data_IF_857562665266
#
_entry.id   IF_857562665266
#
_cell.length_a   1.000
_cell.length_b   1.000
_cell.length_c   1.000
_cell.angle_alpha   90.00
_cell.angle_beta   90.00
_cell.angle_gamma   90.00
#
_symmetry.space_group_name_H-M   'P 1'
#
loop_
_entity.id
_entity.type
_entity.pdbx_description
1 polymer ?
#
# COMPACT_ATOMS: atom_id res chain seq x y z
N UNK A 1 -27.19 0.19 -12.70
CA UNK A 1 -25.92 -0.02 -13.23
C UNK A 1 -25.05 -1.31 -12.44
N UNK A 2 -24.81 -2.13 -13.09
CA UNK A 2 -24.13 -3.02 -12.62
C UNK A 2 -22.83 -2.96 -11.63
N UNK A 3 -22.72 -3.51 -10.93
CA UNK A 3 -21.28 -3.94 -9.89
C UNK A 3 -20.82 -4.44 -11.08
N UNK A 4 -19.16 -4.55 -10.82
CA UNK A 4 -18.58 -5.30 -11.92
C UNK A 4 -18.03 -6.72 -10.87
N UNK A 5 -19.18 -7.92 -11.33
CA UNK A 5 -18.61 -9.35 -11.00
C UNK A 5 -17.11 -9.40 -10.54
N UNK A 6 -15.86 -8.67 -9.88
CA UNK A 6 -15.01 -8.90 -9.43
C UNK A 6 -14.98 -10.90 -9.46
N UNK A 7 -14.43 -11.47 -10.05
CA UNK A 7 -14.01 -13.11 -9.49
C UNK A 7 -13.86 -12.98 -7.84
N UNK A 8 -14.57 -13.20 -6.35
CA UNK A 8 -14.16 -13.55 -5.43
C UNK A 8 -12.85 -14.41 -5.76
N UNK A 9 -11.49 -14.30 -6.16
CA UNK A 9 -10.29 -15.51 -6.21
C UNK A 9 -10.26 -15.31 -4.74
N UNK A 10 -10.87 -16.82 -4.34
CA UNK A 10 -10.62 -17.51 -3.32
C UNK A 10 -9.64 -17.69 -2.65
N UNK A 11 -9.58 -16.28 -2.08
CA UNK A 11 -8.12 -16.09 -0.76
C UNK A 11 -7.29 -17.03 -1.02
N UNK A 12 -5.70 -17.10 -1.39
CA UNK A 12 -4.96 -18.20 -1.19
C UNK A 12 -4.62 -18.20 0.35
N UNK A 13 -3.95 -19.66 1.19
CA UNK A 13 -4.34 -20.01 1.85
C UNK A 13 -3.98 -18.64 3.11
N UNK A 14 -4.35 -18.70 4.62
CA UNK A 14 -3.82 -17.59 5.42
C UNK A 14 -2.27 -17.44 5.72
N UNK A 15 -1.65 -19.06 5.44
CA UNK A 15 -0.24 -18.03 5.39
C UNK A 15 -0.14 -17.35 3.92
N UNK A 16 -0.19 -17.75 3.31
CA UNK A 16 -0.51 -17.20 1.38
C UNK A 16 -0.85 -15.11 1.82
N UNK A 17 -2.33 -14.88 3.02
CA UNK A 17 -1.99 -14.09 3.12
C UNK A 17 -0.95 -13.53 4.55
N UNK A 18 -0.60 -14.06 5.31
CA UNK A 18 0.80 -13.28 6.01
C UNK A 18 1.62 -13.21 5.56
N UNK A 19 2.15 -13.88 4.38
CA UNK A 19 3.05 -13.57 3.66
C UNK A 19 3.72 -12.89 2.74
N UNK A 20 2.41 -12.12 2.15
CA UNK A 20 2.08 -10.63 1.61
C UNK A 20 1.68 -9.34 2.40
N UNK A 21 1.31 -9.32 3.58
CA UNK A 21 1.50 -8.65 4.66
C UNK A 21 2.96 -8.19 5.01
N UNK A 22 3.87 -9.15 5.68
CA UNK A 22 5.55 -9.28 6.16
C UNK A 22 6.23 -8.31 4.57
N UNK A 23 6.07 -9.30 3.51
CA UNK A 23 6.35 -8.76 2.00
C UNK A 23 5.66 -6.69 2.06
N UNK A 24 4.85 -6.87 2.52
CA UNK A 24 4.36 -5.23 2.19
C UNK A 24 5.09 -4.24 3.42
N UNK A 25 4.85 -5.32 4.68
CA UNK A 25 5.57 -3.88 5.59
C UNK A 25 7.18 -3.85 4.78
N UNK A 26 7.80 -4.73 4.40
CA UNK A 26 9.21 -4.71 3.81
C UNK A 26 9.62 -3.75 2.98
N UNK A 27 8.56 -3.59 1.97
CA UNK A 27 8.58 -2.70 0.73
C UNK A 27 8.40 -1.41 1.34
N UNK A 28 7.27 -1.19 2.45
CA UNK A 28 7.30 0.31 2.76
C UNK A 28 8.43 0.34 3.45
N UNK A 29 9.09 -0.01 4.18
CA UNK A 29 10.23 0.37 4.91
C UNK A 29 11.50 0.75 4.14
N UNK A 30 11.70 -0.19 3.05
CA UNK A 30 12.62 0.08 1.50
C UNK A 30 12.12 1.48 1.03
N UNK A 31 10.89 1.72 0.67
CA UNK A 31 10.39 3.17 0.38
C UNK A 31 10.78 4.04 1.37
N UNK A 32 10.47 4.14 2.62
CA UNK A 32 11.03 4.74 3.93
C UNK A 32 12.17 5.56 3.87
N UNK A 33 12.89 4.23 3.90
CA UNK A 33 14.70 4.01 3.84
C UNK A 33 15.23 5.03 2.77
N UNK A 34 14.46 4.64 1.64
CA UNK A 34 15.16 5.79 0.53
C UNK A 34 14.73 7.05 0.22
N UNK A 35 13.45 7.43 0.72
CA UNK A 35 12.73 9.00 1.07
C UNK A 35 13.46 9.84 2.32
N UNK A 36 14.18 8.88 3.13
CA UNK A 36 15.06 9.74 4.44
C UNK A 36 15.97 10.63 3.85
N UNK A 37 15.73 11.79 4.30
CA UNK A 37 16.61 13.11 4.29
C UNK A 37 17.85 12.41 4.41
N UNK A 38 18.73 14.18 4.11
CA UNK A 38 19.90 14.26 4.91
C UNK A 38 19.30 14.78 6.34
N UNK A 39 20.24 15.16 7.36
CA UNK A 39 20.53 15.59 8.55
C UNK A 39 20.55 14.34 9.36
N UNK A 40 20.10 15.65 10.67
CA UNK A 40 20.20 14.40 12.22
C UNK A 40 18.56 13.40 11.89
N UNK A 41 17.65 14.40 11.67
CA UNK A 41 16.31 13.39 11.22
C UNK A 41 16.14 12.43 10.28
N UNK A 42 16.72 12.66 8.94
CA UNK A 42 17.57 11.87 7.92
C UNK A 42 17.87 10.21 8.72
N UNK A 43 19.21 10.65 9.31
CA UNK A 43 19.88 9.40 9.68
C UNK A 43 18.87 8.72 10.90
N UNK A 44 18.19 9.01 11.87
CA UNK A 44 17.39 8.32 12.68
C UNK A 44 15.93 7.62 12.04
N UNK A 45 15.45 8.07 11.20
CA UNK A 45 14.67 7.60 10.33
C UNK A 45 15.48 6.11 8.65
N UNK A 46 16.67 6.65 8.92
CA UNK A 46 17.05 5.31 8.20
C UNK A 46 17.16 4.40 9.37
N UNK A 47 17.92 4.51 10.66
CA UNK A 47 18.63 3.26 11.83
C UNK A 47 16.82 3.00 11.91
N UNK A 48 15.68 3.52 11.94
CA UNK A 48 14.95 3.23 12.58
C UNK A 48 13.96 2.16 11.05
N UNK A 49 14.08 2.28 10.14
CA UNK A 49 13.47 1.82 8.76
C UNK A 49 14.69 0.69 8.88
N UNK A 50 16.06 0.16 9.03
CA UNK A 50 17.11 -0.55 8.87
C UNK A 50 16.87 -1.24 10.08
N UNK A 51 16.64 -1.00 11.04
CA UNK A 51 16.20 -1.91 12.39
C UNK A 51 14.94 -2.77 12.03
N UNK A 52 13.87 -1.68 11.56
CA UNK A 52 12.18 -2.45 11.15
C UNK A 52 12.67 -3.64 9.99
N UNK A 53 13.44 -3.30 8.50
CA UNK A 53 13.73 -4.28 8.37
C UNK A 53 14.36 -5.28 8.79
N UNK A 54 14.69 -5.49 9.54
CA UNK A 54 15.96 -6.60 9.99
C UNK A 54 15.16 -7.43 10.50
N UNK A 55 13.60 -7.19 11.70
CA UNK A 55 12.61 -7.69 12.88
C UNK A 55 11.84 -8.20 11.69
N UNK A 56 11.52 -7.58 10.59
CA UNK A 56 10.96 -8.00 9.14
C UNK A 56 11.32 -9.26 8.91
N UNK A 57 12.53 -9.15 8.50
CA UNK A 57 13.15 -10.21 7.48
C UNK A 57 13.57 -11.46 8.83
N UNK A 58 13.36 -11.19 10.23
CA UNK A 58 13.36 -12.23 10.97
C UNK A 58 11.77 -13.01 10.58
N UNK A 59 10.65 -12.25 10.45
CA UNK A 59 9.36 -12.49 10.87
C UNK A 59 9.29 -13.31 9.42
N UNK A 60 9.83 -12.52 8.47
CA UNK A 60 9.82 -13.67 6.88
C UNK A 60 10.41 -14.52 6.74
N UNK A 61 11.55 -14.98 7.59
CA UNK A 61 12.34 -16.25 7.45
C UNK A 61 11.19 -17.46 8.53
N UNK A 62 10.54 -16.71 9.52
CA UNK A 62 10.10 -17.55 10.56
C UNK A 62 8.50 -18.30 9.67
N UNK A 63 8.12 -17.19 8.66
CA UNK A 63 6.97 -17.74 7.88
C UNK A 63 7.06 -18.39 6.74
N UNK A 64 8.60 -18.12 6.43
CA UNK A 64 8.92 -18.93 4.93
C UNK A 64 9.75 -20.58 5.78
N UNK A 65 10.18 -20.74 7.01
CA UNK A 65 10.98 -21.79 7.34
C UNK A 65 11.98 -21.56 6.77
N UNK A 66 12.13 -20.81 6.38
CA UNK A 66 13.95 -20.36 5.29
C UNK A 66 14.65 -19.24 5.60
N UNK A 67 15.62 -19.14 5.62
CA UNK A 67 16.43 -18.11 5.57
C UNK A 67 16.96 -17.47 4.40
N UNK A 68 16.44 -16.56 4.31
CA UNK A 68 16.31 -15.46 3.27
C UNK A 68 17.66 -14.37 3.28
N UNK A 69 18.60 -14.28 2.51
CA UNK A 69 19.66 -13.58 2.16
C UNK A 69 18.89 -12.08 2.54
N UNK A 70 19.95 -10.95 3.50
CA UNK A 70 18.99 -9.82 3.08
C UNK A 70 19.28 -9.25 1.82
N UNK A 71 20.17 -9.45 0.54
CA UNK A 71 19.82 -9.10 -0.77
C UNK A 71 18.82 -9.89 -1.33
N UNK A 72 18.18 -10.38 -0.99
CA UNK A 72 16.84 -10.83 -1.32
C UNK A 72 15.47 -10.71 -1.05
N UNK A 73 15.31 -9.72 -0.07
CA UNK A 73 14.71 -9.29 0.56
C UNK A 73 12.91 -9.30 -0.33
N UNK A 74 11.82 -8.86 -0.10
CA UNK A 74 11.04 -8.84 -1.10
C UNK A 74 11.14 -7.28 -0.89
N UNK A 75 10.78 -7.00 -2.87
CA UNK A 75 10.74 -5.75 -2.92
C UNK A 75 10.27 -5.12 -4.18
N UNK A 76 10.00 -3.86 -4.41
CA UNK A 76 9.22 -3.02 -5.66
C UNK A 76 10.30 -3.91 -7.09
N UNK A 77 9.95 -4.20 -7.74
CA UNK A 77 10.57 -3.75 -9.49
C UNK A 77 11.04 -2.68 -9.64
N UNK A 78 12.29 -2.15 -10.20
CA UNK A 78 12.63 -1.28 -11.26
C UNK A 78 11.79 -1.48 -12.93
N UNK A 79 12.18 -0.57 -13.33
CA UNK A 79 11.21 0.06 -14.83
C UNK A 79 12.12 -1.27 -15.81
N UNK A 80 13.43 -1.84 -15.48
CA UNK A 80 14.38 -2.01 -16.85
C UNK A 80 13.92 -3.50 -16.80
N UNK A 81 13.65 -4.19 -15.36
CA UNK A 81 13.46 -5.35 -14.84
C UNK A 81 11.93 -5.66 -14.90
N UNK A 82 11.33 -4.63 -14.78
CA UNK A 82 9.90 -4.63 -15.10
C UNK A 82 9.17 -4.80 -16.40
N UNK A 83 9.84 -3.87 -17.56
CA UNK A 83 9.82 -4.29 -18.64
C UNK A 83 10.09 -5.19 -19.56
N UNK A 84 11.83 -6.35 -19.14
CA UNK A 84 11.66 -7.01 -19.55
C UNK A 84 11.11 -8.77 -19.11
N UNK A 85 10.42 -8.02 -18.00
CA UNK A 85 9.68 -9.28 -17.44
C UNK A 85 8.19 -9.22 -18.14
N UNK A 86 7.70 -8.26 -18.51
CA UNK A 86 6.64 -8.18 -18.99
C UNK A 86 6.70 -8.62 -20.03
N UNK A 87 7.54 -8.67 -20.97
CA UNK A 87 7.04 -9.64 -22.62
C UNK A 87 7.24 -10.99 -22.22
N UNK A 88 7.14 -11.43 -21.43
CA UNK A 88 6.56 -12.94 -20.60
C UNK A 88 4.79 -13.33 -20.51
N UNK A 89 4.50 -12.06 -20.95
CA UNK A 89 2.89 -12.11 -20.31
C UNK A 89 1.86 -11.78 -21.34
N UNK A 90 1.05 -12.01 -21.19
CA UNK A 90 -0.42 -11.66 -22.21
C UNK A 90 -1.70 -10.68 -20.63
N UNK A 91 -2.14 -9.79 -21.84
CA UNK A 91 -2.77 -8.49 -20.98
C UNK A 91 -4.04 -8.52 -20.77
N UNK A 92 -4.63 -7.81 -19.74
CA UNK A 92 -5.60 -7.77 -18.70
C UNK A 92 -6.40 -6.49 -18.26
N UNK A 93 -7.73 -6.28 -17.74
CA UNK A 93 -7.49 -4.87 -17.46
C UNK A 93 -6.94 -5.31 -15.55
N UNK A 94 -7.00 -5.58 -14.56
CA UNK A 94 -6.19 -5.73 -13.48
C UNK A 94 -5.80 -7.10 -13.42
N UNK A 95 -4.27 -7.19 -13.47
CA UNK A 95 -3.27 -8.08 -13.98
C UNK A 95 -2.18 -8.30 -12.72
N UNK A 96 -2.14 -9.60 -12.41
CA UNK A 96 -1.31 -9.84 -12.07
C UNK A 96 -0.63 -11.50 -11.88
N UNK A 97 0.50 -11.56 -12.59
CA UNK A 97 0.91 -12.95 -13.12
C UNK A 97 2.88 -12.99 -12.19
N UNK A 98 2.93 -14.53 -12.05
CA UNK A 98 3.99 -14.81 -11.47
C UNK A 98 5.08 -15.38 -12.30
N UNK A 99 6.27 -14.73 -12.54
CA UNK A 99 7.56 -15.15 -13.77
C UNK A 99 8.02 -15.82 -12.92
N UNK A 100 9.22 -16.88 -13.16
CA UNK A 100 10.54 -16.98 -13.22
C UNK A 100 11.61 -16.00 -13.66
N UNK A 101 12.42 -15.60 -13.02
CA UNK A 101 13.38 -14.41 -13.39
C UNK A 101 14.48 -15.13 -13.92
N UNK A 102 15.13 -16.86 -13.71
CA UNK A 102 15.69 -17.21 -14.49
C UNK A 102 15.90 -17.10 -16.08
N UNK A 103 14.79 -17.18 -16.73
CA UNK A 103 15.00 -17.09 -18.08
C UNK A 103 15.45 -15.26 -18.30
N UNK A 104 15.84 -14.56 -17.44
CA UNK A 104 16.67 -13.33 -17.27
C UNK A 104 17.58 -13.09 -16.63
N UNK A 105 18.35 -14.25 -16.59
CA UNK A 105 19.51 -14.28 -16.19
C UNK A 105 20.00 -13.94 -14.30
N UNK A 106 18.65 -14.21 -13.80
CA UNK A 106 18.52 -13.35 -12.70
C UNK A 106 17.55 -14.64 -11.51
N UNK A 107 18.51 -14.43 -10.40
CA UNK A 107 17.41 -15.50 -9.29
C UNK A 107 16.61 -15.05 -8.94
N UNK A 108 15.45 -15.94 -8.49
CA UNK A 108 14.12 -15.48 -7.80
C UNK A 108 13.00 -15.45 -8.63
N UNK A 109 12.34 -14.73 -8.07
CA UNK A 109 10.84 -14.91 -9.16
C UNK A 109 10.05 -12.92 -9.28
N UNK A 110 9.42 -12.94 -10.42
CA UNK A 110 8.49 -11.46 -10.43
C UNK A 110 7.22 -11.77 -10.62
N UNK A 111 6.77 -10.72 -9.50
CA UNK A 111 4.74 -10.80 -9.88
C UNK A 111 5.27 -9.45 -10.64
N UNK A 112 4.15 -9.45 -11.63
CA UNK A 112 3.83 -8.46 -12.74
C UNK A 112 2.51 -7.85 -12.91
N UNK A 113 2.16 -6.75 -12.64
CA UNK A 113 0.76 -6.06 -12.70
C UNK A 113 0.72 -5.46 -13.21
N UNK A 114 -0.98 -4.74 -13.25
CA UNK A 114 -1.59 -3.55 -13.55
C UNK A 114 -2.61 -3.32 -12.34
N UNK A 115 -2.59 -2.10 -11.48
CA UNK A 115 -3.45 -1.60 -10.87
C UNK A 115 -4.43 -0.53 -11.12
N UNK A 116 -5.81 -0.41 -11.24
CA UNK A 116 -6.48 0.97 -11.68
C UNK A 116 -6.60 2.45 -11.16
N UNK A 117 -5.86 2.92 -11.25
CA UNK A 117 -5.52 4.13 -10.20
C UNK A 117 -4.14 4.33 -9.87
N UNK A 118 -3.04 3.43 -9.76
CA UNK A 118 -1.88 2.95 -9.24
C UNK A 118 -0.98 2.66 -10.53
N UNK A 119 -1.41 1.91 -11.83
CA UNK A 119 -0.66 1.91 -12.67
C UNK A 119 0.07 0.74 -12.78
N UNK A 120 0.90 0.52 -13.34
CA UNK A 120 2.03 -0.67 -12.98
C UNK A 120 2.72 -1.13 -11.75
N UNK A 121 2.71 -2.35 -11.23
CA UNK A 121 2.80 -2.67 -10.05
C UNK A 121 3.95 -3.81 -10.48
N UNK A 122 5.07 -4.16 -9.14
CA UNK A 122 5.87 -5.47 -10.02
C UNK A 122 6.51 -5.37 -8.17
N UNK A 123 6.88 -6.53 -8.07
CA UNK A 123 7.35 -7.42 -6.99
C UNK A 123 8.85 -8.40 -7.67
N UNK A 124 9.46 -8.05 -6.74
CA UNK A 124 10.66 -9.10 -6.78
C UNK A 124 10.48 -10.39 -5.29
N UNK A 125 10.39 -11.25 -5.73
CA UNK A 125 10.78 -12.40 -4.23
C UNK A 125 11.58 -13.16 -4.94
N UNK A 126 12.07 -14.32 -3.36
CA UNK A 126 13.12 -15.25 -3.71
C UNK A 126 12.54 -16.29 -4.41
N UNK A 127 10.97 -16.71 -3.21
CA UNK A 127 10.46 -18.04 -3.67
C UNK A 127 9.23 -17.77 -4.57
N UNK A 128 8.98 -19.01 -4.70
CA UNK A 128 7.73 -18.98 -5.79
C UNK A 128 6.40 -18.92 -4.68
N UNK A 129 5.92 -19.03 -3.81
CA UNK A 129 5.22 -19.23 -2.48
C UNK A 129 5.16 -17.56 -2.47
N UNK A 130 6.30 -16.78 -1.99
CA UNK A 130 5.86 -15.32 -1.49
C UNK A 130 5.83 -14.36 -2.86
N UNK A 131 5.94 -15.16 -4.29
CA UNK A 131 5.77 -14.25 -5.28
C UNK A 131 3.99 -14.87 -5.60
N UNK A 132 3.66 -15.69 -5.20
CA UNK A 132 2.02 -16.44 -5.50
C UNK A 132 1.24 -15.52 -4.57
N UNK A 133 1.70 -15.45 -3.00
CA UNK A 133 1.34 -14.63 -2.40
C UNK A 133 1.01 -13.62 -2.48
N UNK A 134 2.01 -12.27 -2.82
CA UNK A 134 2.04 -11.49 -3.76
C UNK A 134 0.73 -11.35 -4.76
N UNK A 135 0.97 -12.12 -5.89
CA UNK A 135 -0.16 -12.05 -6.90
C UNK A 135 -1.51 -12.08 -6.45
N UNK A 136 -1.91 -12.64 -5.43
CA UNK A 136 -3.03 -13.00 -4.42
C UNK A 136 -3.52 -11.05 -4.19
N UNK A 137 -2.21 -10.82 -3.48
CA UNK A 137 -2.42 -9.26 -2.91
C UNK A 137 -2.51 -8.26 -4.18
N UNK A 138 -1.84 -8.14 -5.12
CA UNK A 138 -2.35 -7.53 -6.21
C UNK A 138 -3.64 -7.33 -6.62
N UNK A 139 -3.93 -8.77 -6.38
CA UNK A 139 -5.60 -9.22 -7.22
C UNK A 139 -6.57 -8.69 -6.41
N UNK A 140 -6.47 -8.72 -5.02
CA UNK A 140 -7.82 -8.09 -4.01
C UNK A 140 -7.58 -6.99 -3.19
N UNK A 141 -6.19 -6.22 -2.99
CA UNK A 141 -5.96 -4.95 -2.28
C UNK A 141 -6.79 -3.94 -2.50
N UNK A 142 -6.71 -3.30 -2.63
CA UNK A 142 -7.20 -1.38 -2.65
C UNK A 142 -6.22 -1.09 -2.83
N UNK A 143 -6.06 0.11 -4.02
CA UNK A 143 -4.89 0.63 -4.66
C UNK A 143 -3.94 1.06 -3.57
N UNK A 144 -4.78 1.91 -2.86
CA UNK A 144 -3.87 2.75 -1.62
C UNK A 144 -3.07 2.34 -0.96
N UNK A 145 -3.36 0.70 -0.79
CA UNK A 145 -2.48 0.08 -0.01
C UNK A 145 -1.18 -0.72 -0.84
N UNK A 146 -0.72 -0.98 -2.17
CA UNK A 146 -0.48 -1.22 -2.80
C UNK A 146 0.93 -0.37 -3.47
N UNK A 147 0.51 0.88 -3.17
CA UNK A 147 1.07 1.92 -3.24
C UNK A 147 2.64 1.84 -3.05
N UNK A 148 3.58 1.05 -2.03
CA UNK A 148 4.47 0.64 -1.96
C UNK A 148 5.16 -0.56 -3.25
N UNK A 149 4.51 -1.06 -3.68
CA UNK A 149 4.41 -1.53 -5.11
C UNK A 149 4.88 -1.34 -6.54
N UNK A 150 4.74 0.46 -6.47
CA UNK A 150 4.74 1.07 -8.01
C UNK A 150 6.20 0.65 -8.36
N UNK A 151 5.91 0.42 -9.85
CA UNK A 151 7.51 0.29 -10.56
C UNK A 151 8.48 1.45 -9.70
N UNK A 152 9.55 1.46 -9.57
CA UNK A 152 10.59 2.01 -8.89
C UNK A 152 11.24 2.70 -10.72
N UNK A 153 11.84 3.85 -10.66
CA UNK A 153 13.33 3.74 -11.80
C UNK A 153 14.19 3.20 -12.02
N UNK A 154 14.74 3.15 -10.56
CA UNK A 154 15.99 2.13 -10.44
C UNK A 154 15.67 1.27 -9.60
N UNK A 155 16.82 0.41 -9.42
CA UNK A 155 16.67 -0.55 -8.58
C UNK A 155 16.71 -0.24 -6.90
N UNK A 156 15.61 -0.93 -6.43
CA UNK A 156 15.75 -0.60 -4.67
C UNK A 156 16.66 -1.61 -4.49
N UNK A 157 17.77 -0.86 -3.40
CA UNK A 157 18.74 -1.62 -2.48
C UNK A 157 18.04 -1.93 -1.52
N UNK A 158 18.50 -3.09 -0.69
CA UNK A 158 18.22 -3.40 0.53
C UNK A 158 19.38 -2.78 1.19
N UNK A 159 19.56 -1.79 1.93
CA UNK A 159 20.52 -1.64 3.07
C UNK A 159 20.68 -3.11 4.17
N UNK A 160 22.62 -2.35 4.18
CA UNK A 160 23.02 -3.80 5.14
C UNK A 160 22.23 -3.90 6.51
N UNK A 161 21.45 -4.70 6.77
CA UNK A 161 21.18 -5.22 8.35
C UNK A 161 21.74 -5.66 9.17
N UNK A 162 21.76 -5.60 10.05
CA UNK A 162 22.43 -5.77 11.46
C UNK A 162 22.32 -7.42 11.23
N UNK A 163 23.22 -7.58 12.17
CA UNK A 163 23.26 -9.33 12.55
C UNK A 163 22.17 -9.43 13.29
N UNK A 164 21.68 -9.25 14.03
CA UNK A 164 20.97 -9.55 15.88
C UNK A 164 20.37 -7.62 15.60
N UNK A 165 18.66 -7.82 15.82
CA UNK A 165 17.73 -7.04 16.59
C UNK A 165 17.52 -7.27 17.80
N UNK A 166 17.05 -6.28 18.77
CA UNK A 166 16.10 -6.39 19.99
C UNK A 166 14.87 -7.05 19.61
N UNK A 167 14.55 -7.79 18.90
CA UNK A 167 12.93 -8.24 18.74
C UNK A 167 11.97 -7.89 19.57
N UNK A 168 12.33 -7.34 21.20
CA UNK A 168 10.85 -7.27 22.45
C UNK A 168 10.73 -5.82 21.80
N UNK A 169 12.32 -5.23 21.73
CA UNK A 169 11.90 -3.59 21.46
C UNK A 169 11.55 -2.75 20.25
N UNK A 170 11.37 -4.00 18.88
CA UNK A 170 11.16 -3.75 17.84
C UNK A 170 9.45 -4.04 18.26
N UNK A 171 9.43 -5.19 18.87
CA UNK A 171 7.68 -5.17 18.91
C UNK A 171 7.08 -4.26 19.44
N UNK A 172 7.40 -3.45 20.41
CA UNK A 172 6.83 -2.15 21.15
C UNK A 172 6.67 -1.09 20.00
N UNK A 173 7.34 -0.88 18.50
CA UNK A 173 7.25 -0.14 18.04
C UNK A 173 5.89 -0.55 16.67
N UNK A 174 5.72 -1.27 16.61
CA UNK A 174 4.79 -2.17 15.91
C UNK A 174 3.34 -1.39 16.48
N UNK A 175 2.63 -1.51 15.08
CA UNK A 175 1.41 -0.90 14.66
C UNK A 175 0.24 -1.66 14.95
N UNK A 176 -0.62 -1.84 16.70
CA UNK A 176 -1.47 -3.03 16.40
C UNK A 176 -2.86 -2.73 15.80
N UNK A 177 -2.91 -1.72 15.00
CA UNK A 177 -3.97 -1.60 13.67
C UNK A 177 -3.60 -1.43 12.57
N UNK A 178 -2.64 -2.02 12.40
CA UNK A 178 -2.08 -2.13 11.20
C UNK A 178 -1.99 -3.66 10.72
N UNK A 179 -2.89 -4.26 9.59
CA UNK A 179 -2.01 -5.72 9.17
C UNK A 179 -0.81 -6.34 8.89
N UNK A 180 -0.02 -5.32 8.36
CA UNK A 180 1.25 -5.63 8.05
C UNK A 180 2.35 -5.99 9.50
N UNK A 181 1.65 -5.01 10.28
CA UNK A 181 2.16 -5.67 11.94
C UNK A 181 1.92 -6.09 12.49
N UNK A 182 0.93 -6.63 12.32
CA UNK A 182 0.10 -7.90 13.16
C UNK A 182 0.72 -9.14 12.61
N UNK A 183 1.02 -9.22 11.22
CA UNK A 183 1.42 -10.28 10.21
C UNK A 183 2.64 -10.22 10.49
N UNK A 184 3.50 -9.33 10.48
CA UNK A 184 5.14 -9.49 11.41
C UNK A 184 5.02 -9.82 12.92
N UNK A 185 4.26 -9.53 13.94
CA UNK A 185 4.43 -9.66 15.15
C UNK A 185 3.80 -11.15 15.33
N UNK A 186 3.28 -11.36 14.65
CA UNK A 186 2.54 -13.36 14.87
C UNK A 186 3.64 -13.92 14.42
N UNK A 187 4.55 -13.67 13.17
CA UNK A 187 5.32 -14.59 12.72
C UNK A 187 6.38 -14.36 13.38
N UNK A 188 6.99 -13.55 14.79
CA UNK A 188 8.10 -13.33 15.15
C UNK A 188 7.35 -14.14 16.75
N UNK A 189 6.32 -14.83 16.81
CA UNK A 189 6.12 -15.89 18.14
C UNK A 189 6.98 -16.92 18.35
N UNK A 190 7.23 -17.35 19.48
CA UNK A 190 7.58 -18.60 19.93
C UNK A 190 9.15 -18.82 19.59
N UNK A 191 9.77 -16.99 19.24
CA UNK A 191 10.93 -17.08 19.44
C UNK A 191 12.01 -16.88 20.19
N UNK A 192 11.48 -15.70 21.29
CA UNK A 192 12.44 -16.19 22.70
C UNK A 192 10.80 -15.76 23.27
N UNK A 193 10.89 -15.73 25.08
CA UNK A 193 10.24 -15.98 26.24
C UNK A 193 10.02 -13.78 26.44
N UNK A 194 10.97 -13.25 25.85
CA UNK A 194 10.99 -11.72 26.09
C UNK A 194 10.33 -11.46 24.68
N UNK A 195 10.72 -11.87 24.05
CA UNK A 195 9.57 -10.99 22.37
C UNK A 195 7.86 -11.55 23.05
N UNK A 196 8.22 -12.73 23.04
CA UNK A 196 6.44 -13.10 23.64
C UNK A 196 6.08 -12.45 24.51
N UNK A 197 6.27 -11.98 25.78
CA UNK A 197 6.07 -11.22 26.61
C UNK A 197 5.65 -9.93 25.76
N UNK A 198 6.58 -9.39 24.84
CA UNK A 198 6.65 -7.78 24.49
C UNK A 198 5.33 -8.11 23.39
N UNK A 199 5.23 -9.30 22.64
CA UNK A 199 3.76 -9.24 21.66
C UNK A 199 2.84 -9.13 22.55
N UNK A 200 2.66 -9.92 23.65
CA UNK A 200 1.39 -10.36 24.72
C UNK A 200 1.24 -8.55 25.16
N UNK A 201 2.02 -8.06 25.55
CA UNK A 201 1.63 -6.60 25.93
C UNK A 201 1.36 -5.77 25.29
N UNK A 202 2.45 -5.38 23.73
CA UNK A 202 1.54 -4.56 22.63
C UNK A 202 0.15 -4.72 22.36
N UNK A 203 0.10 -6.12 21.46
CA UNK A 203 -1.14 -6.61 20.84
C UNK A 203 -2.22 -7.35 21.85
N UNK A 204 -2.39 -6.34 23.54
CA UNK A 204 -3.27 -6.93 23.94
C UNK A 204 -4.82 -7.04 23.65
N UNK A 205 -5.40 -8.18 23.81
CA UNK A 205 -6.95 -8.31 22.88
C UNK A 205 -7.10 -8.40 21.73
N UNK A 206 -5.75 -8.46 20.63
CA UNK A 206 -5.97 -8.99 19.65
C UNK A 206 -5.33 -10.15 19.24
N UNK A 207 -6.52 -10.92 18.35
CA UNK A 207 -6.38 -11.95 17.63
C UNK A 207 -5.65 -12.16 16.55
N UNK A 208 -4.19 -12.42 16.69
CA UNK A 208 -3.30 -12.61 15.55
C UNK A 208 -3.33 -13.73 14.90
N UNK A 209 -4.29 -14.41 15.43
CA UNK A 209 -4.92 -15.78 14.71
C UNK A 209 -6.04 -15.37 14.09
N UNK A 210 -6.49 -14.27 14.01
CA UNK A 210 -7.86 -14.35 13.50
C UNK A 210 -7.14 -13.71 11.54
N UNK A 211 -8.15 -14.52 10.53
CA UNK A 211 -8.35 -14.55 9.49
C UNK A 211 -8.85 -12.99 9.31
N UNK A 212 -7.64 -12.22 8.09
CA UNK A 212 -8.35 -10.95 8.12
C UNK A 212 -9.35 -11.15 6.84
N UNK A 213 -10.51 -10.43 7.56
CA UNK A 213 -11.47 -10.22 6.79
C UNK A 213 -11.20 -9.10 5.30
N UNK A 214 -10.82 -9.81 4.19
CA UNK A 214 -11.06 -8.82 3.22
C UNK A 214 -12.54 -8.15 3.21
N UNK A 215 -12.47 -6.76 3.53
CA UNK A 215 -13.48 -6.39 3.11
C UNK A 215 -13.27 -5.49 1.97
N UNK A 216 -14.33 -5.90 0.66
CA UNK A 216 -14.18 -5.45 -0.74
C UNK A 216 -14.28 -4.37 -0.53
N UNK A 217 -13.70 -3.18 -1.27
CA UNK A 217 -13.92 -1.55 -1.18
C UNK A 217 -15.52 -1.58 -1.21
N UNK A 218 -15.96 -0.50 -0.43
CA UNK A 218 -16.82 -0.03 -0.05
C UNK A 218 -17.25 0.82 -1.29
N UNK A 219 -18.26 0.88 -1.90
CA UNK A 219 -18.56 1.43 -3.03
C UNK A 219 -18.19 3.15 -2.56
N UNK A 220 -17.37 4.04 -3.25
CA UNK A 220 -17.37 5.58 -2.94
C UNK A 220 -18.84 5.90 -2.43
N UNK A 221 -18.79 6.48 -1.38
CA UNK A 221 -20.18 7.09 -0.99
C UNK A 221 -20.33 8.06 -1.50
N UNK A 222 -21.43 7.61 -2.36
CA UNK A 222 -22.15 9.16 -3.56
C UNK A 222 -22.29 10.47 -2.76
N UNK A 223 -22.28 11.28 -3.46
CA UNK A 223 -22.38 12.55 -2.79
C UNK A 223 -23.33 12.57 -1.68
N UNK A 224 -23.78 13.36 -0.68
CA UNK A 224 -24.71 13.05 0.11
C UNK A 224 -25.84 13.54 -0.27
N UNK A 225 -26.98 13.12 -0.56
CA UNK A 225 -28.36 13.60 -1.30
C UNK A 225 -28.74 14.97 -1.10
N UNK A 226 -28.54 16.01 -1.31
CA UNK A 226 -28.69 17.16 -1.66
C UNK A 226 -30.44 17.11 -1.04
N UNK A 227 -30.52 17.24 1.23
CA UNK A 227 -31.26 17.22 1.08
C UNK A 227 -32.36 18.67 0.86
N UNK A 228 -32.96 18.45 0.06
CA UNK A 228 -34.09 19.32 -1.02
C UNK A 228 -34.33 20.36 0.32
N UNK A 229 -33.61 21.59 0.36
CA UNK A 229 -34.02 22.72 1.11
C UNK A 229 -35.43 22.73 1.39
N UNK A 230 -36.23 22.74 2.68
CA UNK A 230 -37.38 22.97 2.91
C UNK A 230 -37.27 24.44 2.73
N UNK A 231 -38.29 24.96 1.56
CA UNK A 231 -38.65 26.72 1.43
C UNK A 231 -38.79 27.33 3.02
N UNK A 232 -38.01 28.46 2.88
CA UNK A 232 -38.40 28.95 4.27
C UNK A 232 -39.39 30.08 3.92
N UNK A 233 -40.80 29.95 5.11
CA UNK A 233 -41.35 31.27 4.63
C UNK A 233 -41.06 32.41 4.92
N UNK A 234 -41.20 33.39 3.88
CA UNK A 234 -40.71 34.96 4.01
C UNK A 234 -41.35 35.29 5.06
N UNK A 235 -40.87 36.00 5.69
CA UNK A 235 -41.69 37.36 6.63
C UNK A 235 -42.15 38.47 5.87
N UNK A 236 -43.57 38.58 6.17
CA UNK A 236 -43.79 40.18 5.06
C UNK A 236 -42.55 41.40 5.20
N UNK A 237 -42.24 41.83 3.97
CA UNK A 237 -42.10 43.28 4.05
C UNK A 237 -42.92 44.35 4.14
N UNK A 238 -43.30 45.13 5.22
CA UNK A 238 -43.79 46.14 5.58
C UNK A 238 -43.38 47.51 4.09
N UNK A 239 -44.15 47.80 3.00
CA UNK A 239 -43.58 49.01 2.55
C UNK A 239 -43.21 50.16 3.36
N UNK A 240 -42.85 51.11 3.08
CA UNK A 240 -42.20 52.29 3.02
C UNK A 240 -41.79 52.59 2.19
N UNK A 241 -41.84 54.18 1.55
CA UNK A 241 -41.54 54.72 -0.32
C UNK A 241 -40.65 55.74 -0.05
N UNK A 242 -39.61 55.87 -1.33
CA UNK A 242 -39.12 57.35 -1.52
C UNK A 242 -37.98 57.77 -0.85
N UNK A 243 -37.01 57.46 -1.21
CA UNK A 243 -36.13 58.65 -2.75
C UNK A 243 -35.12 58.85 -3.20
N UNK A 244 -35.40 59.21 -4.70
CA UNK A 244 -34.67 59.34 -5.89
C UNK A 244 -33.07 59.70 -5.39
N UNK A 245 -31.59 59.13 -5.74
CA UNK A 245 -31.15 59.81 -7.03
C UNK A 245 -30.38 58.82 -7.59
N UNK A 246 -30.52 59.46 -8.67
CA UNK A 246 -29.77 58.76 -9.72
C UNK A 246 -29.12 59.43 -10.44
N UNK A 247 -27.58 58.49 -10.83
CA UNK A 247 -27.15 58.46 -12.08
C UNK A 247 -25.57 57.87 -11.77
N UNK A 248 -24.89 57.67 -13.04
CA UNK A 248 -25.39 56.50 -14.16
C UNK A 248 -24.15 55.11 -14.21
N UNK A 249 -24.71 54.45 -15.20
CA UNK A 249 -23.80 53.09 -15.45
C UNK A 249 -22.90 53.67 -16.59
N UNK A 250 -21.71 52.75 -16.55
CA UNK A 250 -20.78 52.68 -17.98
C UNK A 250 -20.78 51.84 -18.50
N UNK A 251 -20.70 51.63 -20.28
CA UNK A 251 -21.11 50.78 -21.00
C UNK A 251 -20.27 49.25 -20.76
N UNK A 252 -21.28 48.44 -21.18
CA UNK A 252 -21.20 47.01 -21.97
C UNK A 252 -20.93 47.80 -23.51
N UNK A 253 -19.73 46.72 -23.98
CA UNK A 253 -19.70 46.76 -25.26
C UNK A 253 -18.90 44.77 -25.68
N UNK A 254 -19.85 44.37 -26.45
CA UNK A 254 -19.65 43.14 -26.85
C UNK A 254 -19.28 42.92 -28.41
N UNK A 255 -19.07 41.47 -28.69
CA UNK A 255 -18.92 41.27 -29.79
C UNK A 255 -17.61 41.68 -30.49
N UNK A 256 -16.81 40.95 -31.65
CA UNK A 256 -16.98 39.70 -32.30
C UNK A 256 -15.59 39.00 -32.78
N UNK A 257 -15.56 37.95 -32.49
CA UNK A 257 -14.84 36.81 -33.61
C UNK A 257 -14.04 37.46 -34.58
N UNK A 258 -13.20 36.27 -35.51
CA UNK A 258 -12.53 36.01 -36.81
C UNK A 258 -10.94 36.18 -36.60
N UNK A 259 -10.45 34.81 -37.13
CA UNK A 259 -9.03 34.78 -37.70
C UNK A 259 -8.71 35.54 -39.09
N UNK A 260 -7.57 35.19 -39.87
CA UNK A 260 -7.13 33.79 -39.72
C UNK A 260 -5.37 33.83 -38.99
#
# INVERSE_FOLDING_TARGET
MTAPDYPLLALGSYETYQLAHIATYIAERLVRHRRSGRGREGRAARAEAVRDLAGAATALNNATGARTPDAELPRPLDRDTFAAARELLATGPRTADVVSLAGAGQPGWAVLGHVPGLGAVGARAVTKDVADALRAHFLTRPAGELSAWAVTQAPQRVPTLPRQVDLAAFVEHLDPDRDGDRAVARNLRGHNRRTDAAIRGRFTHIDLDAPAVVTPPSAPAGPPARRAARPARRPPVRAARRLRIQKPAAPTVPNTNAGP
#
